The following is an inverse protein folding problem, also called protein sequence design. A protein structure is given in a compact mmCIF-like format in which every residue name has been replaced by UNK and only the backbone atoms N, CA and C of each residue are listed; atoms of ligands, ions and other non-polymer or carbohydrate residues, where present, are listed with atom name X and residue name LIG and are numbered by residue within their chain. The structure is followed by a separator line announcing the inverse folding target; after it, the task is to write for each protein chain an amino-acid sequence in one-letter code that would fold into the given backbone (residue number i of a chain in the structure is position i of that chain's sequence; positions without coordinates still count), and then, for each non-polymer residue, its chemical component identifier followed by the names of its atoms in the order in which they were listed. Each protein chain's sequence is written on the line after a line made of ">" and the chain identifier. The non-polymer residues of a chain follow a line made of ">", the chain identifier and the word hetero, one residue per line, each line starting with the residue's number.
data_IF_622659470845
#
_entry.id   IF_622659470845
#
_cell.length_a   1.000
_cell.length_b   1.000
_cell.length_c   1.000
_cell.angle_alpha   90.00
_cell.angle_beta   90.00
_cell.angle_gamma   90.00
#
_symmetry.space_group_name_H-M   'P 1'
#
loop_
_entity.id
_entity.type
_entity.pdbx_description
1 polymer ?
#
# COMPACT_ATOMS: atom_id res chain seq x y z
N UNK A 1 -9.99 -8.52 -10.24
CA UNK A 1 -9.13 -7.47 -10.05
C UNK A 1 -7.57 -8.04 -10.44
N UNK A 2 -6.65 -6.53 -10.97
CA UNK A 2 -5.69 -6.85 -11.96
C UNK A 2 -4.41 -6.48 -10.98
N UNK A 3 -3.91 -7.52 -10.87
CA UNK A 3 -2.95 -7.95 -10.10
C UNK A 3 -1.90 -6.75 -9.60
N UNK A 4 -1.55 -6.03 -10.95
CA UNK A 4 -0.24 -4.54 -10.74
C UNK A 4 -1.35 -3.57 -10.30
N UNK A 5 -2.42 -3.78 -10.65
CA UNK A 5 -3.61 -1.99 -9.92
C UNK A 5 -3.69 -2.53 -8.16
N UNK A 6 -4.05 -3.81 -7.87
CA UNK A 6 -3.84 -4.12 -6.82
C UNK A 6 -2.85 -3.92 -5.41
N UNK A 7 -1.92 -4.57 -6.74
CA UNK A 7 -0.38 -4.18 -5.52
C UNK A 7 0.14 -2.66 -5.55
N UNK A 8 -0.18 -2.07 -6.36
CA UNK A 8 -0.05 -0.28 -6.45
C UNK A 8 -0.98 0.50 -4.85
N UNK A 9 -2.18 0.02 -4.72
CA UNK A 9 -3.52 0.33 -4.06
C UNK A 9 -2.57 0.09 -2.50
N UNK A 10 -2.47 -1.30 -2.34
CA UNK A 10 -1.45 -2.02 -1.39
C UNK A 10 -0.62 -1.02 -0.61
N UNK A 11 0.36 -0.97 -1.73
CA UNK A 11 1.72 -0.11 -1.11
C UNK A 11 1.47 0.94 -1.01
N UNK A 12 0.35 2.12 -1.44
CA UNK A 12 -0.04 3.28 -1.09
C UNK A 12 -0.53 3.20 0.76
N UNK A 13 -1.33 1.73 0.79
CA UNK A 13 -2.16 2.37 1.93
C UNK A 13 -0.88 1.51 2.56
N UNK A 14 -0.19 0.53 2.65
CA UNK A 14 0.68 0.26 3.39
C UNK A 14 1.71 1.31 4.00
N UNK A 15 2.32 1.87 2.72
CA UNK A 15 3.24 2.92 2.72
C UNK A 15 2.57 4.29 3.80
N UNK A 16 1.59 4.58 3.79
CA UNK A 16 1.16 5.37 4.74
C UNK A 16 0.85 5.10 6.11
N UNK A 17 0.17 3.77 6.01
CA UNK A 17 -0.26 3.29 8.02
C UNK A 17 1.70 3.39 8.89
N UNK A 18 2.70 2.80 7.37
CA UNK A 18 3.98 3.22 8.46
C UNK A 18 4.46 4.43 8.53
N UNK A 19 3.92 5.14 7.53
CA UNK A 19 4.16 7.34 7.96
C UNK A 19 3.64 7.46 9.08
N UNK A 20 2.18 6.85 9.86
CA UNK A 20 1.29 7.35 10.87
C UNK A 20 2.03 6.76 12.11
N UNK A 21 2.42 5.39 11.47
CA UNK A 21 2.91 4.49 12.88
C UNK A 21 4.62 4.81 13.57
N UNK A 22 4.86 5.70 12.89
CA UNK A 22 5.94 6.82 13.34
C UNK A 22 7.18 5.41 12.69
N UNK A 23 7.38 4.66 12.38
CA UNK A 23 8.29 3.53 11.74
C UNK A 23 8.29 3.99 10.37
N UNK A 24 8.24 4.64 9.63
CA UNK A 24 8.89 5.16 8.32
C UNK A 24 9.87 5.76 8.46
N UNK A 25 11.54 4.96 7.80
CA UNK A 25 12.40 5.57 7.58
C UNK A 25 11.99 6.63 6.22
N UNK A 26 13.48 7.38 6.70
CA UNK A 26 13.16 8.69 5.29
C UNK A 26 13.56 8.04 3.47
N UNK A 27 13.79 6.89 3.64
CA UNK A 27 13.81 6.19 2.35
C UNK A 27 12.29 5.84 2.36
N UNK A 28 11.61 5.10 2.86
CA UNK A 28 9.90 4.63 3.05
C UNK A 28 9.19 6.21 2.51
N UNK A 29 9.76 7.04 2.96
CA UNK A 29 8.72 8.34 3.04
C UNK A 29 9.10 8.43 1.46
N UNK A 30 9.93 8.95 0.79
CA UNK A 30 10.72 8.98 -0.16
C UNK A 30 10.39 8.23 -1.12
N UNK A 31 10.15 6.67 -0.91
CA UNK A 31 9.80 5.68 -2.04
C UNK A 31 8.11 6.04 -1.89
N UNK A 32 7.40 6.12 -1.23
CA UNK A 32 5.65 6.54 -0.55
C UNK A 32 5.65 8.08 -1.91
N UNK A 33 6.11 9.16 -1.34
CA UNK A 33 5.62 10.47 -2.18
C UNK A 33 6.12 10.01 -3.83
N UNK A 34 7.25 9.59 -4.22
CA UNK A 34 7.60 8.86 -5.19
C UNK A 34 6.60 8.26 -6.03
N UNK A 35 6.01 7.07 -5.56
CA UNK A 35 4.93 6.55 -5.95
C UNK A 35 3.28 7.54 -6.53
N UNK A 36 3.28 8.03 -4.76
CA UNK A 36 1.95 9.11 -5.30
C UNK A 36 1.93 10.07 -6.37
N UNK A 37 3.27 10.64 -6.91
CA UNK A 37 3.69 11.89 -7.86
C UNK A 37 3.31 11.09 -9.01
N UNK A 38 4.10 9.12 -9.31
CA UNK A 38 3.80 8.79 -10.64
C UNK A 38 1.89 8.59 -10.82
N UNK A 39 1.60 7.55 -9.67
CA UNK A 39 0.09 7.64 -9.85
C UNK A 39 -0.46 8.81 -10.38
N UNK A 40 -0.43 10.16 -9.41
CA UNK A 40 -0.78 11.38 -10.56
C UNK A 40 -0.88 11.42 -11.77
N UNK A 41 0.51 11.44 -12.17
CA UNK A 41 1.12 11.46 -13.60
C UNK A 41 0.53 10.49 -14.03
N UNK A 42 0.38 9.57 -14.19
CA UNK A 42 -0.67 8.51 -14.59
C UNK A 42 -2.00 8.64 -14.81
N UNK A 43 -2.74 9.14 -13.60
CA UNK A 43 -4.34 9.47 -13.88
C UNK A 43 -4.36 10.64 -14.74
N UNK A 44 -3.57 11.80 -14.70
CA UNK A 44 -3.05 12.48 -15.93
C UNK A 44 -3.22 12.69 -17.38
N UNK A 45 -1.95 11.52 -17.55
CA UNK A 45 -2.61 11.05 -19.09
C UNK A 45 -3.52 10.07 -19.23
N UNK A 46 -4.34 9.77 -18.09
CA UNK A 46 -5.42 9.20 -18.31
C UNK A 46 -6.61 10.67 -18.76
N UNK A 47 -6.59 11.55 -18.51
CA UNK A 47 -7.69 12.47 -18.73
C UNK A 47 -8.05 13.46 -17.20
N UNK A 48 -7.33 12.79 -15.75
CA UNK A 48 -7.83 13.10 -14.79
C UNK A 48 -6.95 14.32 -14.45
N UNK A 49 -7.63 15.38 -13.74
CA UNK A 49 -7.44 16.80 -13.23
C UNK A 49 -6.09 16.52 -12.01
N UNK A 50 -5.16 17.49 -12.62
CA UNK A 50 -3.91 17.29 -11.41
C UNK A 50 -4.32 17.09 -9.89
N UNK A 51 -5.29 18.20 -9.60
CA UNK A 51 -5.81 18.36 -8.22
C UNK A 51 -6.97 16.67 -7.83
N UNK A 52 -7.85 16.57 -8.57
CA UNK A 52 -8.70 14.83 -8.50
C UNK A 52 -7.70 13.99 -8.26
N UNK A 53 -7.05 14.54 -9.18
CA UNK A 53 -5.68 12.59 -8.92
C UNK A 53 -4.75 12.87 -7.64
N UNK A 54 -4.54 13.98 -7.16
CA UNK A 54 -3.86 14.04 -5.95
C UNK A 54 -4.58 13.80 -5.21
N UNK A 55 -6.31 14.10 -5.23
CA UNK A 55 -7.42 14.11 -3.90
C UNK A 55 -7.80 12.70 -3.65
N UNK A 56 -7.90 12.16 -5.01
CA UNK A 56 -7.59 10.68 -5.51
C UNK A 56 -6.91 9.42 -4.46
N UNK A 57 -5.58 9.68 -4.62
CA UNK A 57 -4.32 9.41 -4.27
C UNK A 57 -4.91 9.49 -2.84
N UNK A 58 -5.07 10.79 -2.07
CA UNK A 58 -5.11 10.98 -0.75
C UNK A 58 -6.16 10.04 -0.25
N UNK A 59 -7.19 10.24 -0.65
CA UNK A 59 -8.32 9.49 -0.30
C UNK A 59 -8.11 7.90 -0.19
N UNK A 60 -7.51 7.40 -1.11
CA UNK A 60 -6.83 6.20 -0.97
C UNK A 60 -5.88 5.66 -0.25
N UNK A 61 -5.46 6.14 0.43
CA UNK A 61 -4.51 6.07 1.66
C UNK A 61 -5.71 6.21 3.16
N UNK A 62 -6.43 6.47 2.75
CA UNK A 62 -7.32 6.41 3.84
C UNK A 62 -7.84 4.62 4.15
N UNK A 63 -7.88 4.34 5.66
CA UNK A 63 -8.32 2.60 5.35
C UNK A 63 -9.79 2.28 4.94
N UNK A 64 -10.50 3.40 4.52
CA UNK A 64 -12.07 3.47 4.27
C UNK A 64 -11.82 2.87 2.78
N UNK A 65 -12.55 1.38 3.07
CA UNK A 65 -12.26 0.42 1.50
C UNK A 65 -13.04 1.50 0.49
N UNK A 66 -14.14 2.13 0.75
CA UNK A 66 -15.11 2.82 -0.70
C UNK A 66 -13.54 3.56 -1.55
N UNK A 67 -12.82 4.47 -0.74
CA UNK A 67 -12.43 5.41 -1.57
C UNK A 67 -11.18 4.52 -2.51
N UNK A 68 -10.80 3.19 -1.94
CA UNK A 68 -9.90 2.58 -2.92
C UNK A 68 -10.50 2.36 -4.01
N UNK A 69 -12.26 2.32 -4.13
CA UNK A 69 -12.59 1.64 -5.66
C UNK A 69 -12.85 2.40 -6.20
N UNK A 70 -12.58 3.75 -6.54
CA UNK A 70 -12.66 4.90 -7.47
C UNK A 70 -10.92 4.48 -7.71
N UNK A 71 -9.68 4.81 -7.00
CA UNK A 71 -8.40 4.79 -8.03
C UNK A 71 -8.16 3.36 -8.19
N UNK A 72 -8.75 2.59 -8.00
CA UNK A 72 -8.60 1.19 -8.90
C UNK A 72 -9.31 1.13 -10.34
N UNK A 73 -10.24 1.74 -10.27
CA UNK A 73 -10.96 2.05 -11.47
C UNK A 73 -10.05 2.88 -12.67
N UNK A 74 -9.69 4.07 -11.70
CA UNK A 74 -8.95 4.80 -13.35
C UNK A 74 -7.85 4.06 -13.03
N UNK A 75 -7.53 3.78 -12.04
CA UNK A 75 -5.53 2.80 -12.76
C UNK A 75 -6.14 2.01 -13.25
N UNK A 76 -7.04 1.10 -13.50
CA UNK A 76 -7.27 -0.01 -14.29
C UNK A 76 -8.27 -0.06 -15.62
N UNK A 77 -8.52 1.74 -15.66
CA UNK A 77 -8.87 2.32 -17.19
C UNK A 77 -7.49 2.63 -17.40
N UNK A 78 -6.94 3.20 -17.04
CA UNK A 78 -5.56 4.14 -17.41
C UNK A 78 -4.08 2.77 -17.59
N UNK A 79 -4.31 1.79 -16.70
CA UNK A 79 -3.15 1.01 -17.33
C UNK A 79 -2.12 1.24 -15.88
N UNK A 80 -1.46 0.69 -15.40
CA UNK A 80 -0.06 0.86 -14.40
C UNK A 80 0.87 0.47 -15.81
N UNK A 81 2.15 1.76 -15.79
CA UNK A 81 2.93 1.53 -16.31
C UNK A 81 4.64 0.89 -15.82
N UNK A 82 5.39 0.08 -15.43
CA UNK A 82 6.47 -0.25 -15.37
C UNK A 82 6.96 0.70 -14.22
N UNK A 83 7.35 2.33 -14.38
CA UNK A 83 8.04 3.13 -13.40
C UNK A 83 7.04 3.14 -12.17
N UNK A 84 5.45 2.80 -12.30
CA UNK A 84 4.58 2.43 -11.05
C UNK A 84 4.69 1.95 -10.31
N UNK A 85 4.52 0.33 -11.10
CA UNK A 85 4.21 -0.63 -10.34
C UNK A 85 6.30 -1.21 -9.73
N UNK A 86 7.33 -0.54 -10.29
CA UNK A 86 8.14 -0.95 -9.79
C UNK A 86 8.64 0.02 -8.49
N UNK A 87 7.90 0.99 -8.47
CA UNK A 87 8.13 1.97 -7.25
C UNK A 87 7.15 1.36 -6.31
N UNK A 88 5.89 0.80 -6.15
CA UNK A 88 5.37 0.00 -5.64
C UNK A 88 6.13 -1.14 -5.20
N UNK A 89 6.17 -1.72 -5.88
CA UNK A 89 7.24 -3.13 -5.34
C UNK A 89 8.17 -2.79 -4.42
N UNK A 90 9.34 -1.59 -4.83
CA UNK A 90 10.16 -1.24 -4.13
C UNK A 90 9.58 -0.56 -3.00
N UNK A 91 8.66 -0.33 -2.25
CA UNK A 91 8.05 0.67 -1.40
C UNK A 91 7.28 -0.91 -0.48
N UNK A 92 7.06 -1.92 -1.05
CA UNK A 92 6.50 -2.82 -0.33
C UNK A 92 7.68 -3.77 0.37
N UNK A 93 8.43 -3.35 -0.59
CA UNK A 93 10.11 -4.29 0.01
C UNK A 93 10.41 -3.96 0.86
N UNK A 94 10.64 -2.09 1.05
CA UNK A 94 11.10 -1.69 2.03
C UNK A 94 10.07 -2.12 3.26
N UNK A 95 9.04 -1.68 3.45
CA UNK A 95 8.06 -2.16 4.61
C UNK A 95 8.10 -3.26 4.89
N UNK A 96 8.25 -4.44 4.06
CA UNK A 96 8.77 -5.96 4.96
C UNK A 96 10.02 -5.57 5.13
N UNK A 97 11.29 -5.19 5.09
CA UNK A 97 12.45 -5.09 5.83
C UNK A 97 12.51 -4.10 7.07
N UNK A 98 11.45 -2.88 7.06
CA UNK A 98 11.05 -2.15 8.14
C UNK A 98 10.07 -2.76 9.08
N UNK A 99 9.35 -3.67 8.40
CA UNK A 99 8.54 -4.65 9.71
C UNK A 99 9.28 -5.26 10.66
N UNK A 100 9.31 -5.08 12.25
CA UNK A 100 9.55 -5.92 13.17
C UNK A 100 9.91 -7.15 13.16
N UNK A 101 8.34 -7.27 13.08
CA UNK A 101 8.21 -9.28 12.38
C UNK A 101 7.48 -9.30 11.08
N UNK A 102 8.66 -10.62 10.43
CA UNK A 102 8.24 -11.00 9.01
C UNK A 102 7.80 -12.40 9.34
N UNK A 103 6.18 -12.53 9.43
CA UNK A 103 5.78 -13.60 9.92
C UNK A 103 5.40 -14.61 8.75
N UNK A 104 5.63 -15.65 8.40
CA UNK A 104 5.40 -16.86 7.54
C UNK A 104 4.23 -17.76 8.10
N UNK A 105 2.94 -17.31 8.20
CA UNK A 105 1.90 -18.12 9.09
C UNK A 105 1.23 -18.84 8.43
N UNK A 106 1.36 -19.29 6.56
CA UNK A 106 0.53 -20.37 5.83
C UNK A 106 0.00 -21.45 6.06
N UNK A 107 0.07 -21.87 7.31
CA UNK A 107 0.00 -23.23 7.46
C UNK A 107 -0.20 -22.90 9.22
N UNK A 108 -0.61 -21.93 10.15
CA UNK A 108 -0.90 -22.09 11.42
C UNK A 108 -2.10 -21.99 11.94
N UNK A 109 -2.29 -22.82 12.59
CA UNK A 109 -3.70 -22.68 13.25
C UNK A 109 -3.99 -21.68 14.49
N UNK A 110 -2.61 -20.92 14.62
CA UNK A 110 -2.89 -19.99 15.61
C UNK A 110 -1.51 -19.26 15.40
N UNK A 111 -1.49 -17.60 15.64
CA UNK A 111 -0.61 -17.08 15.47
C UNK A 111 -0.92 -15.94 16.77
N UNK A 112 0.31 -15.59 17.70
CA UNK A 112 -0.04 -14.46 18.43
C UNK A 112 1.52 -13.64 17.93
N UNK A 113 1.68 -12.26 17.94
CA UNK A 113 2.84 -11.67 17.98
C UNK A 113 2.49 -10.61 18.58
N UNK A 114 3.36 -10.25 19.52
CA UNK A 114 3.76 -8.49 20.83
C UNK A 114 4.40 -9.05 21.67
N UNK A 115 4.54 -8.39 22.65
CA UNK A 115 5.02 -8.22 23.95
C UNK A 115 4.28 -8.15 25.15
N UNK A 116 4.51 -9.06 26.28
CA UNK A 116 3.74 -9.53 27.22
C UNK A 116 1.95 -9.71 26.96
N UNK A 117 2.01 -11.18 25.93
CA UNK A 117 0.84 -11.34 26.06
C UNK A 117 0.76 -13.17 26.53
N UNK A 118 -0.69 -13.41 26.86
CA UNK A 118 -0.96 -14.53 26.94
C UNK A 118 -1.56 -15.58 26.04
N UNK A 119 -1.53 -16.74 25.34
CA UNK A 119 -2.50 -17.18 24.46
C UNK A 119 -2.93 -18.22 25.14
N UNK A 120 -4.30 -18.94 25.63
CA UNK A 120 -4.62 -20.25 25.65
C UNK A 120 -5.54 -21.11 23.92
N UNK A 121 -4.94 -22.06 24.06
CA UNK A 121 -5.38 -21.99 22.53
C UNK A 121 -6.02 -23.96 22.72
N UNK A 122 -7.31 -24.37 22.28
CA UNK A 122 -7.88 -25.46 22.50
C UNK A 122 -8.32 -25.77 21.33
N UNK A 123 -7.44 -26.89 21.07
CA UNK A 123 -7.50 -27.97 19.76
C UNK A 123 -8.15 -29.16 20.18
N UNK A 124 -9.34 -29.09 19.07
CA UNK A 124 -10.03 -30.98 19.30
C UNK A 124 -9.53 -31.67 18.22
#
# INVERSE_FOLDING_TARGET
>A
MDPVVSLVVSALVEGTKAGLSGAATTLVTETLQKLKGLVVGLLRRGGTAEEAGQSLVEQATDPAKEQHATLVAELTRTGVDDPTHQAAQELLNLLRKAAKFNVDASHAQGVQIGDHGTQTIHFH
#
